data_IF_000059817369
#
_entry.id   IF_000059817369
#
_cell.length_a   1.000
_cell.length_b   1.000
_cell.length_c   1.000
_cell.angle_alpha   90.00
_cell.angle_beta   90.00
_cell.angle_gamma   90.00
#
_symmetry.space_group_name_H-M   'P 1'
#
loop_
_entity.id
_entity.type
_entity.pdbx_description
1 polymer ?
#
# COMPACT_ATOMS: atom_id res chain seq x y z
N UNK A 1 -11.86 -8.78 4.24
CA UNK A 1 -11.25 -9.67 3.34
C UNK A 1 -9.79 -9.12 3.38
N UNK A 2 -8.81 -10.11 2.92
CA UNK A 2 -7.45 -9.80 2.93
C UNK A 2 -7.17 -10.28 1.65
N UNK A 3 -5.81 -9.92 0.66
CA UNK A 3 -5.98 -10.78 -0.78
C UNK A 3 -4.62 -10.35 -0.89
N UNK A 4 -3.77 -11.24 -1.28
CA UNK A 4 -2.18 -10.97 -1.54
C UNK A 4 -1.86 -11.43 -2.84
N UNK A 5 -1.98 -10.76 -3.83
CA UNK A 5 -1.16 -10.82 -5.08
C UNK A 5 0.07 -11.22 -5.36
N UNK A 6 0.81 -12.43 -5.63
CA UNK A 6 2.23 -12.96 -6.02
C UNK A 6 2.35 -13.69 -6.92
N UNK A 7 3.69 -14.11 -7.64
CA UNK A 7 3.81 -14.22 -8.20
C UNK A 7 5.40 -13.64 -8.76
N UNK A 8 6.05 -14.18 -10.15
CA UNK A 8 6.86 -13.47 -10.88
C UNK A 8 7.32 -12.65 -10.97
N UNK A 9 8.54 -11.86 -11.35
CA UNK A 9 8.80 -10.23 -11.98
C UNK A 9 8.43 -10.76 -13.17
N UNK A 10 7.47 -9.27 -13.64
CA UNK A 10 6.85 -9.20 -14.88
C UNK A 10 5.45 -10.26 -15.32
N UNK A 11 4.78 -10.73 -13.95
CA UNK A 11 3.98 -11.70 -14.55
C UNK A 11 2.55 -10.54 -14.47
N UNK A 12 2.32 -9.35 -14.63
CA UNK A 12 1.72 -8.36 -14.12
C UNK A 12 0.54 -7.93 -12.46
N UNK A 13 1.61 -8.48 -11.35
CA UNK A 13 1.08 -8.80 -10.13
C UNK A 13 0.51 -7.31 -9.79
N UNK A 14 1.41 -6.22 -10.33
CA UNK A 14 0.78 -4.60 -9.73
C UNK A 14 -0.46 -3.75 -10.25
N UNK A 15 -0.53 -4.38 -12.04
CA UNK A 15 -1.54 -4.32 -12.40
C UNK A 15 -2.74 -5.51 -11.89
N UNK A 16 -2.71 -5.68 -11.79
CA UNK A 16 -3.87 -7.08 -11.13
C UNK A 16 -4.33 -6.78 -9.69
N UNK A 17 -2.87 -6.60 -8.85
CA UNK A 17 -3.52 -5.66 -7.71
C UNK A 17 -4.23 -4.36 -7.86
N UNK A 18 -3.63 -3.42 -8.59
CA UNK A 18 -4.65 -1.96 -9.29
C UNK A 18 -5.78 -2.05 -9.29
N UNK A 19 -6.10 -3.02 -10.41
CA UNK A 19 -7.74 -3.72 -11.02
C UNK A 19 -8.63 -4.19 -9.76
N UNK A 20 -7.96 -4.80 -9.48
CA UNK A 20 -8.60 -5.45 -8.34
C UNK A 20 -8.88 -4.25 -7.26
N UNK A 21 -8.16 -3.41 -6.60
CA UNK A 21 -8.63 -2.65 -5.41
C UNK A 21 -9.65 -1.65 -6.03
N UNK A 22 -9.27 -1.11 -7.29
CA UNK A 22 -10.77 -0.36 -7.96
C UNK A 22 -11.29 -0.37 -7.90
N UNK A 23 -11.52 -1.93 -8.67
CA UNK A 23 -13.03 -2.63 -8.64
C UNK A 23 -13.70 -2.45 -7.78
N UNK A 24 -13.04 -2.97 -6.58
CA UNK A 24 -13.66 -3.12 -4.96
C UNK A 24 -13.89 -2.02 -4.78
N UNK A 25 -13.61 -0.78 -4.82
CA UNK A 25 -13.90 0.28 -4.13
C UNK A 25 -14.73 1.11 -5.32
N UNK A 26 -15.12 1.13 -6.74
CA UNK A 26 -16.29 1.46 -7.24
C UNK A 26 -17.41 0.73 -6.97
N UNK A 27 -17.40 -0.84 -6.35
CA UNK A 27 -18.45 -1.34 -5.83
C UNK A 27 -18.95 -0.59 -4.43
N UNK A 28 -18.49 0.34 -3.89
CA UNK A 28 -18.80 1.12 -2.83
C UNK A 28 -17.95 0.00 -1.50
N UNK A 29 -16.93 -0.90 -1.75
CA UNK A 29 -16.22 -1.66 -0.76
C UNK A 29 -14.85 -1.18 -0.12
N UNK A 30 -15.24 -0.61 0.94
CA UNK A 30 -14.07 -0.32 1.89
C UNK A 30 -12.58 -0.91 1.30
N UNK A 31 -11.92 -0.58 0.43
CA UNK A 31 -10.32 -0.89 -0.04
C UNK A 31 -8.97 -0.44 0.32
N UNK A 32 -8.36 -0.83 0.85
CA UNK A 32 -6.86 -0.51 1.10
C UNK A 32 -6.37 -1.43 0.36
N UNK A 33 -5.43 -0.46 -0.18
CA UNK A 33 -4.21 -1.02 -1.26
C UNK A 33 -2.98 -0.42 -0.83
N UNK A 34 -1.67 -1.66 -0.37
CA UNK A 34 -0.60 -1.74 0.19
C UNK A 34 0.36 -2.35 -0.91
N UNK A 35 1.46 -1.43 -0.82
CA UNK A 35 2.53 -1.67 -2.18
C UNK A 35 3.64 -2.27 -0.54
N UNK A 36 3.85 -3.55 -1.00
CA UNK A 36 4.61 -4.33 -0.22
C UNK A 36 6.28 -4.98 -1.10
N UNK A 37 6.78 -4.40 -2.63
CA UNK A 37 7.25 -4.48 -3.44
C UNK A 37 8.28 -3.65 -3.26
N UNK A 38 9.76 -4.27 -3.40
CA UNK A 38 10.87 -3.43 -3.12
C UNK A 38 10.95 -2.71 -4.37
N UNK A 39 10.41 -2.48 -5.43
CA UNK A 39 10.61 -0.90 -5.98
C UNK A 39 8.72 -1.07 -6.46
N UNK A 40 8.26 0.01 -5.57
CA UNK A 40 6.92 0.22 -5.45
C UNK A 40 6.20 0.85 -6.62
N UNK A 41 5.25 0.32 -7.46
CA UNK A 41 5.16 0.82 -8.49
C UNK A 41 3.03 0.65 -8.50
N UNK A 42 2.26 0.50 -7.34
CA UNK A 42 0.90 0.78 -7.04
C UNK A 42 0.15 1.92 -7.34
N UNK A 43 0.84 2.71 -6.66
CA UNK A 43 0.73 4.18 -6.37
C UNK A 43 0.52 4.49 -8.23
N UNK A 44 1.81 4.52 -8.62
CA UNK A 44 1.41 4.73 -10.50
C UNK A 44 0.42 3.90 -10.70
N UNK A 45 -0.32 2.39 -11.12
CA UNK A 45 -0.51 1.66 -11.16
C UNK A 45 -2.14 2.08 -10.76
N UNK A 46 -2.42 3.01 -10.08
CA UNK A 46 -3.86 3.23 -9.19
C UNK A 46 -4.40 4.07 -9.57
N UNK A 47 -3.61 4.99 -10.79
CA UNK A 47 -3.49 6.81 -10.75
C UNK A 47 -3.62 7.53 -10.06
N UNK A 48 -2.57 7.05 -9.05
CA UNK A 48 -2.23 8.54 -7.77
C UNK A 48 -1.19 9.60 -8.44
N UNK A 49 -0.46 8.97 -9.32
CA UNK A 49 0.72 10.03 -9.82
C UNK A 49 2.08 9.43 -8.84
N UNK A 50 2.77 10.27 -10.17
CA UNK A 50 4.12 9.83 -9.77
C UNK A 50 4.71 10.95 -8.45
N UNK A 51 4.30 12.00 -8.32
CA UNK A 51 4.98 12.53 -7.21
C UNK A 51 4.35 12.31 -5.61
N UNK A 52 2.94 11.95 -5.69
CA UNK A 52 2.35 10.90 -4.44
C UNK A 52 3.10 10.15 -4.25
N UNK A 53 3.33 8.90 -5.10
CA UNK A 53 3.45 7.82 -5.19
C UNK A 53 5.30 7.99 -4.60
N UNK A 54 5.85 8.61 -4.89
CA UNK A 54 7.74 8.58 -4.53
C UNK A 54 7.35 9.50 -2.91
N UNK A 55 6.49 10.64 -2.80
CA UNK A 55 6.86 10.84 -1.45
C UNK A 55 6.16 10.17 -0.36
N UNK A 56 5.41 9.22 -0.81
CA UNK A 56 5.58 7.47 0.50
C UNK A 56 6.22 6.66 -0.02
N UNK A 57 6.95 6.37 -0.56
CA UNK A 57 8.20 5.84 -1.24
C UNK A 57 9.28 6.02 0.21
N UNK A 58 8.92 7.87 0.19
CA UNK A 58 10.35 8.37 0.79
C UNK A 58 9.94 8.53 2.51
N UNK A 59 8.76 8.52 2.83
CA UNK A 59 7.83 8.42 4.42
C UNK A 59 8.44 6.83 4.75
N UNK A 60 7.88 5.94 3.27
CA UNK A 60 8.54 4.19 3.96
C UNK A 60 9.74 4.26 3.94
N UNK A 61 10.71 4.70 3.25
CA UNK A 61 12.60 4.63 3.58
C UNK A 61 12.69 5.23 4.99
N UNK A 62 12.07 6.49 5.28
CA UNK A 62 12.56 7.45 6.32
C UNK A 62 11.75 6.18 7.79
N UNK A 63 10.94 5.69 7.68
CA UNK A 63 10.78 4.49 8.43
C UNK A 63 11.96 3.15 8.41
N UNK A 64 11.92 2.91 7.17
CA UNK A 64 13.15 2.25 7.67
C UNK A 64 14.25 1.95 7.51
N UNK A 65 14.62 3.06 7.87
CA UNK A 65 16.01 4.00 8.40
C UNK A 65 15.75 4.34 10.06
N UNK A 66 14.40 4.24 10.38
CA UNK A 66 14.60 4.99 11.65
C UNK A 66 14.27 6.24 12.42
N UNK A 67 14.32 7.32 11.20
CA UNK A 67 14.20 8.76 10.92
C UNK A 67 12.93 9.04 11.10
N UNK A 68 11.86 7.83 10.81
CA UNK A 68 9.97 8.22 11.53
C UNK A 68 10.00 7.16 12.28
N UNK A 69 8.38 7.38 13.12
CA UNK A 69 8.50 6.08 14.11
C UNK A 69 7.32 5.25 12.98
N UNK A 70 7.48 4.15 13.72
CA UNK A 70 6.21 3.14 12.94
C UNK A 70 5.32 3.34 13.48
N UNK A 71 4.02 3.42 12.54
CA UNK A 71 2.76 3.54 13.45
C UNK A 71 2.18 2.52 13.93
N UNK A 72 2.02 2.75 15.23
CA UNK A 72 1.67 1.70 16.60
C UNK A 72 0.36 1.30 16.45
N UNK A 73 -0.29 1.35 15.08
CA UNK A 73 -1.99 0.66 14.64
C UNK A 73 -2.24 0.85 13.30
N UNK A 74 -2.89 -0.09 12.99
CA UNK A 74 -3.40 -0.18 11.78
C UNK A 74 -4.07 1.38 11.63
N UNK A 75 -4.73 1.72 12.12
CA UNK A 75 -5.86 3.57 12.49
C UNK A 75 -4.54 4.31 12.11
N UNK A 76 -3.17 4.05 13.05
CA UNK A 76 -2.59 5.32 12.81
C UNK A 76 -1.68 5.01 11.50
N UNK A 77 -0.77 3.96 11.05
CA UNK A 77 -1.01 3.86 9.65
C UNK A 77 -2.03 4.49 8.73
N UNK A 78 -3.21 4.45 8.75
CA UNK A 78 -3.85 4.81 7.26
C UNK A 78 -3.99 6.15 7.84
N UNK A 79 -4.15 7.02 8.93
CA UNK A 79 -3.63 8.35 9.48
C UNK A 79 -2.89 9.18 8.56
N UNK A 80 -1.35 8.52 8.80
CA UNK A 80 -0.44 8.99 8.91
C UNK A 80 0.50 8.51 7.51
N UNK A 81 0.06 7.45 7.14
CA UNK A 81 0.68 6.77 6.06
C UNK A 81 0.48 6.27 4.50
N UNK A 82 -1.29 6.70 5.06
CA UNK A 82 -1.85 6.73 3.37
C UNK A 82 -2.78 7.80 3.05
N UNK A 83 -2.76 7.52 1.59
CA UNK A 83 -3.19 8.60 0.98
C UNK A 83 -4.60 8.25 0.33
N UNK A 84 -5.12 9.10 -0.06
CA UNK A 84 -6.74 8.85 -0.84
C UNK A 84 -6.13 8.51 -2.37
N UNK A 85 -6.31 7.93 -2.86
CA UNK A 85 -6.39 7.85 -4.18
C UNK A 85 -7.84 7.21 -5.03
N UNK A 86 -7.59 7.42 -6.61
CA UNK A 86 -9.14 7.30 -7.12
C UNK A 86 -10.01 6.46 -6.81
N UNK A 87 -10.85 6.48 -7.70
CA UNK A 87 -12.68 5.31 -6.69
C UNK A 87 -12.54 5.18 -5.44
N UNK A 88 -11.96 6.27 -4.66
CA UNK A 88 -12.03 5.89 -2.99
C UNK A 88 -11.25 4.66 -2.32
N UNK A 89 -10.05 4.35 -3.53
CA UNK A 89 -9.45 3.46 -3.36
C UNK A 89 -8.40 4.18 -1.49
N UNK A 90 -8.06 3.85 -0.74
CA UNK A 90 -6.92 4.04 0.61
C UNK A 90 -5.26 3.49 -0.29
N UNK A 91 -4.55 3.66 -0.16
CA UNK A 91 -3.55 3.65 -0.74
C UNK A 91 -1.90 4.25 0.45
N UNK A 92 -1.14 2.86 0.73
CA UNK A 92 -0.02 3.21 1.62
C UNK A 92 1.12 2.35 0.57
N UNK A 93 2.36 3.00 0.87
CA UNK A 93 3.57 2.05 0.83
C UNK A 93 4.26 1.19 2.30
N UNK A 94 4.51 0.22 2.44
CA UNK A 94 4.69 -0.43 3.40
C UNK A 94 5.77 -1.95 3.29
N UNK A 95 6.79 -1.43 4.20
CA UNK A 95 8.23 -2.54 3.85
C UNK A 95 7.27 -3.76 4.05
N UNK A 96 8.37 -5.00 3.97
CA UNK A 96 7.99 -6.00 3.59
C UNK A 96 7.96 -6.50 5.32
N UNK A 97 7.10 -7.56 5.49
CA UNK A 97 7.11 -7.72 7.20
C UNK A 97 8.17 -9.02 7.20
N UNK A 98 8.55 -8.35 7.83
CA UNK A 98 10.37 -9.78 8.42
C UNK A 98 10.06 -10.11 9.39
N UNK A 99 8.86 -9.73 10.69
CA UNK A 99 8.75 -10.75 11.44
C UNK A 99 6.72 -10.47 11.70
N UNK A 100 6.10 -11.55 11.57
CA UNK A 100 4.98 -11.28 11.09
C UNK A 100 4.45 -11.96 12.94
N UNK A 101 3.96 -10.92 13.78
CA UNK A 101 3.90 -11.68 15.22
C UNK A 101 2.45 -11.40 14.99
N UNK A 102 1.96 -12.52 15.30
CA UNK A 102 -0.12 -12.54 15.07
C UNK A 102 -0.40 -11.37 16.16
N UNK A 103 -0.95 -10.41 15.59
CA UNK A 103 -1.68 -9.52 16.07
C UNK A 103 -2.36 -9.70 17.07
N UNK A 104 -2.98 -9.07 18.49
CA UNK A 104 -3.62 -9.86 19.21
C UNK A 104 -4.84 -10.03 19.16
N UNK A 105 -5.34 -10.95 19.46
CA UNK A 105 -6.80 -11.35 19.45
C UNK A 105 -7.73 -10.45 19.30
#
# INVERSE_FOLDING_TARGET
MKVAVVGKGGSGKTTTAAVIARTLARQGIPTLALDCDTNPNLGLSLGVGEERTERLIAVRDAVDEGDEEHAGSTAELLDRFAIDGPDGVRFAVVSAIDNPEPGCP
#
